data_IF_827420345542
#
_entry.id   IF_827420345542
#
_cell.length_a   1.000
_cell.length_b   1.000
_cell.length_c   1.000
_cell.angle_alpha   90.00
_cell.angle_beta   90.00
_cell.angle_gamma   90.00
#
_symmetry.space_group_name_H-M   'P 1'
#
loop_
_entity.id
_entity.type
_entity.pdbx_description
1 polymer ?
#
# COMPACT_ATOMS: atom_id res chain seq x y z
N UNK A 1 31.45 7.23 -2.27
CA UNK A 1 30.92 6.67 -1.17
C UNK A 1 29.77 5.83 -1.79
N UNK A 2 30.17 4.73 -0.97
CA UNK A 2 29.15 3.58 -1.21
C UNK A 2 27.70 3.46 -0.76
N UNK A 3 26.52 3.16 -1.85
CA UNK A 3 25.17 3.23 -1.31
C UNK A 3 25.00 2.33 -0.49
N UNK A 4 24.88 2.25 0.78
CA UNK A 4 23.94 1.54 1.71
C UNK A 4 22.38 1.02 1.71
N UNK A 5 22.18 -0.57 1.80
CA UNK A 5 21.25 -0.85 1.30
C UNK A 5 20.73 -1.21 3.07
N UNK A 6 19.53 -1.10 3.67
CA UNK A 6 18.76 -1.58 4.84
C UNK A 6 17.34 -2.36 4.49
N UNK A 7 16.94 -3.56 5.17
CA UNK A 7 15.49 -3.27 5.10
C UNK A 7 14.68 -2.48 5.81
N UNK A 8 13.66 -2.11 5.67
CA UNK A 8 13.02 -1.18 6.67
C UNK A 8 11.78 -1.99 7.90
N UNK A 9 11.89 -1.35 8.75
CA UNK A 9 11.30 -1.55 9.95
C UNK A 9 9.69 -1.20 9.75
N UNK A 10 8.71 -1.95 9.30
CA UNK A 10 7.60 -1.50 9.15
C UNK A 10 7.07 -1.05 9.98
N UNK A 11 6.08 -0.07 10.57
CA UNK A 11 5.46 0.23 11.22
C UNK A 11 3.86 0.27 11.36
N UNK A 12 3.41 0.58 10.29
CA UNK A 12 2.39 0.33 10.12
C UNK A 12 1.62 0.19 8.22
N UNK A 13 0.88 -0.60 7.81
CA UNK A 13 0.31 -0.30 6.13
C UNK A 13 -1.06 -0.19 6.32
N UNK A 14 -1.38 0.61 5.33
CA UNK A 14 -3.05 1.20 5.27
C UNK A 14 -2.94 1.12 3.42
N UNK A 15 -4.51 1.14 3.06
CA UNK A 15 -4.95 1.15 1.88
C UNK A 15 -5.83 2.23 1.71
N UNK A 16 -5.36 2.91 0.40
CA UNK A 16 -6.01 3.48 0.58
C UNK A 16 -6.59 4.06 -0.92
N UNK A 17 -7.99 4.51 -1.49
CA UNK A 17 -7.90 5.09 -3.33
C UNK A 17 -6.96 5.68 -3.48
N UNK A 18 -6.51 5.49 -5.03
CA UNK A 18 -5.52 6.36 -5.00
C UNK A 18 -6.45 7.54 -6.13
N UNK A 19 -6.38 8.86 -6.23
CA UNK A 19 -6.95 10.10 -5.84
C UNK A 19 -8.29 10.63 -5.26
N UNK A 20 -8.98 11.76 -5.85
CA UNK A 20 -10.26 12.22 -4.76
C UNK A 20 -11.49 11.59 -5.56
N UNK A 21 -12.16 11.52 -3.99
CA UNK A 21 -13.65 10.80 -4.18
C UNK A 21 -13.83 9.45 -4.22
N UNK A 22 -14.44 9.14 -4.35
CA UNK A 22 -15.14 7.61 -4.23
C UNK A 22 -15.51 6.87 -5.36
N UNK A 23 -14.70 7.11 -6.67
CA UNK A 23 -14.13 6.79 -7.75
C UNK A 23 -13.62 5.23 -7.94
N UNK A 24 -13.16 4.88 -6.74
CA UNK A 24 -11.82 3.97 -6.56
C UNK A 24 -12.26 2.58 -5.44
N UNK A 25 -14.24 2.91 -4.62
CA UNK A 25 -14.38 2.14 -4.00
C UNK A 25 -15.40 2.74 -3.23
N UNK A 26 -15.79 1.91 -2.17
CA UNK A 26 -16.76 2.37 -1.18
C UNK A 26 -16.88 1.51 -0.25
N UNK A 27 -18.32 2.41 0.69
CA UNK A 27 -18.28 1.11 1.98
C UNK A 27 -19.65 0.32 2.04
N UNK A 28 -18.93 -0.82 2.52
CA UNK A 28 -20.75 -1.98 2.38
C UNK A 28 -21.93 -1.63 3.54
N UNK A 29 -22.43 -2.43 3.58
CA UNK A 29 -23.32 -2.73 4.68
C UNK A 29 -22.91 -2.20 6.40
N UNK A 30 -21.81 -2.78 6.16
CA UNK A 30 -21.04 -2.90 7.68
C UNK A 30 -20.18 -1.78 7.54
N UNK A 31 -19.99 -1.01 7.02
CA UNK A 31 -19.11 -0.44 7.38
C UNK A 31 -17.59 -0.32 6.38
N UNK A 32 -17.49 -1.33 5.99
CA UNK A 32 -16.19 -2.21 5.72
C UNK A 32 -15.96 -1.39 4.41
N UNK A 33 -14.97 -1.07 4.33
CA UNK A 33 -14.19 -0.28 3.06
C UNK A 33 -14.05 -1.59 2.03
N UNK A 34 -13.94 -1.10 0.85
CA UNK A 34 -13.95 -2.00 -0.52
C UNK A 34 -13.33 -0.80 -1.48
N UNK A 35 -12.63 -1.53 -2.25
CA UNK A 35 -12.36 -1.07 -3.82
C UNK A 35 -12.75 -2.11 -5.08
N UNK A 36 -12.76 -1.30 -6.30
CA UNK A 36 -13.46 -1.80 -7.32
C UNK A 36 -11.87 -2.51 -8.06
N UNK A 37 -12.52 -3.51 -8.70
CA UNK A 37 -11.30 -4.67 -9.76
C UNK A 37 -10.84 -3.10 -10.96
N UNK A 38 -9.49 -3.37 -11.18
CA UNK A 38 -8.53 -2.63 -11.83
C UNK A 38 -8.52 -1.27 -11.93
N UNK A 39 -8.76 -0.49 -10.59
CA UNK A 39 -8.60 0.92 -9.38
C UNK A 39 -7.27 0.74 -9.18
N UNK A 40 -6.66 1.34 -9.30
CA UNK A 40 -5.10 1.62 -8.55
C UNK A 40 -5.40 1.99 -7.13
N UNK A 41 -4.71 1.10 -6.16
CA UNK A 41 -4.96 1.08 -5.07
C UNK A 41 -3.80 1.36 -4.27
N UNK A 42 -4.04 2.49 -3.29
CA UNK A 42 -2.03 2.82 -2.78
C UNK A 42 -2.06 2.22 -1.50
N UNK A 43 -1.07 1.57 -1.47
CA UNK A 43 -0.90 0.43 -0.23
C UNK A 43 0.30 1.14 0.62
N UNK A 44 -0.13 2.33 1.10
CA UNK A 44 0.74 2.72 2.17
C UNK A 44 1.36 2.32 3.12
N UNK A 45 2.56 2.29 3.73
CA UNK A 45 3.67 2.28 4.42
C UNK A 45 3.94 3.24 5.13
N UNK A 46 4.33 3.48 6.74
CA UNK A 46 5.31 3.87 7.16
C UNK A 46 6.33 2.92 8.00
N UNK A 47 8.03 3.67 7.66
CA UNK A 47 8.90 2.61 8.36
C UNK A 47 9.36 3.77 9.41
N UNK A 48 10.41 2.81 10.17
CA UNK A 48 11.49 3.59 11.04
C UNK A 48 12.13 4.14 10.26
N UNK A 49 12.95 5.49 10.31
CA UNK A 49 14.05 5.99 10.21
C UNK A 49 15.29 5.66 10.70
N UNK A 50 15.06 4.99 11.72
CA UNK A 50 16.49 4.24 12.71
C UNK A 50 17.43 5.45 12.78
N UNK A 51 16.41 6.54 13.28
CA UNK A 51 18.14 7.81 13.07
C UNK A 51 18.63 8.19 12.07
N UNK A 52 18.40 8.09 10.77
CA UNK A 52 18.76 8.54 9.58
C UNK A 52 18.01 9.67 9.18
N UNK A 53 18.84 10.65 8.99
CA UNK A 53 18.69 12.39 8.55
C UNK A 53 17.85 12.07 6.98
N UNK A 54 16.93 12.94 6.84
CA UNK A 54 16.75 13.60 5.24
C UNK A 54 17.66 13.90 4.62
N UNK A 55 18.96 14.46 5.08
CA UNK A 55 20.02 14.54 4.29
C UNK A 55 21.33 13.62 3.91
N UNK A 56 20.91 12.35 4.60
CA UNK A 56 21.51 11.08 3.97
C UNK A 56 21.06 10.80 2.82
N UNK A 57 22.22 10.87 1.65
CA UNK A 57 21.39 10.29 0.39
C UNK A 57 22.02 9.07 0.44
N UNK A 58 22.73 8.33 0.44
CA UNK A 58 23.29 7.17 1.06
C UNK A 58 22.67 6.31 1.38
N UNK A 59 22.02 5.85 2.70
CA UNK A 59 21.01 5.28 2.96
C UNK A 59 20.21 4.68 2.65
N UNK A 60 19.22 3.70 1.98
CA UNK A 60 18.14 3.57 1.13
C UNK A 60 17.51 2.42 2.42
N UNK A 61 15.79 2.27 2.77
CA UNK A 61 15.76 1.33 3.22
C UNK A 61 14.10 0.52 2.06
N UNK A 62 15.16 -0.95 2.26
CA UNK A 62 14.11 -1.38 0.98
C UNK A 62 12.73 -2.06 1.87
N UNK A 63 11.65 -1.85 1.18
CA UNK A 63 10.54 -2.85 1.46
C UNK A 63 9.69 -3.48 -0.02
N UNK A 64 8.94 -4.55 0.24
CA UNK A 64 8.89 -5.06 -0.24
C UNK A 64 7.09 -5.57 -0.34
N UNK A 65 6.35 -4.98 -1.52
CA UNK A 65 5.16 -5.67 -1.52
C UNK A 65 4.94 -7.45 -1.73
N UNK A 66 3.76 -7.50 -1.02
CA UNK A 66 3.65 -8.86 -1.38
C UNK A 66 1.92 -9.45 -1.33
N UNK A 67 0.98 -9.51 -2.37
CA UNK A 67 -0.14 -9.83 -2.68
C UNK A 67 -0.31 -11.29 -2.48
N UNK A 68 -1.13 -11.90 -1.86
CA UNK A 68 -1.40 -13.44 -1.72
C UNK A 68 -0.11 -14.14 -1.50
N UNK A 69 1.09 -13.61 -0.74
CA UNK A 69 2.09 -14.71 -0.63
C UNK A 69 3.08 -14.34 -2.01
N UNK A 70 2.32 -13.79 -3.32
CA UNK A 70 3.44 -13.55 -4.45
C UNK A 70 4.15 -12.38 -4.07
N UNK A 71 5.03 -11.57 -4.93
CA UNK A 71 6.49 -11.01 -5.21
C UNK A 71 5.75 -9.68 -5.76
N UNK A 72 5.68 -8.83 -5.71
CA UNK A 72 4.88 -7.85 -6.67
C UNK A 72 5.56 -6.66 -6.84
N UNK A 73 6.23 -6.04 -6.19
CA UNK A 73 7.53 -5.02 -5.92
C UNK A 73 8.52 -4.51 -4.82
N UNK A 74 9.64 -4.47 -5.11
CA UNK A 74 10.75 -3.74 -4.50
C UNK A 74 10.67 -2.40 -4.33
N UNK A 75 10.82 -1.50 -3.15
CA UNK A 75 10.77 -0.57 -3.01
C UNK A 75 11.80 0.36 -2.42
N UNK A 76 12.83 1.17 -2.87
CA UNK A 76 13.97 0.91 -2.05
C UNK A 76 13.84 2.92 -1.86
N UNK A 77 13.67 3.20 -0.05
CA UNK A 77 13.42 4.72 -0.27
C UNK A 77 14.24 5.38 0.99
N UNK A 78 14.93 6.80 0.72
CA UNK A 78 15.60 7.60 1.30
C UNK A 78 14.39 7.73 2.61
N UNK A 79 15.49 8.34 3.48
CA UNK A 79 15.04 8.85 4.87
C UNK A 79 14.54 9.92 4.99
N UNK A 80 13.23 10.21 5.14
CA UNK A 80 12.15 11.61 5.10
C UNK A 80 12.78 12.37 6.45
N UNK A 81 13.36 12.08 7.05
CA UNK A 81 13.94 12.55 8.28
C UNK A 81 12.70 12.39 9.85
N UNK A 82 13.08 12.82 10.53
CA UNK A 82 11.85 12.47 11.82
C UNK A 82 11.95 10.95 12.03
N UNK A 83 10.98 10.47 12.79
CA UNK A 83 10.92 9.39 13.82
C UNK A 83 10.54 8.19 12.42
N UNK A 84 9.76 8.43 11.25
CA UNK A 84 9.66 7.75 10.11
C UNK A 84 9.26 8.35 9.35
N UNK A 85 8.82 7.58 7.98
CA UNK A 85 8.89 8.34 6.61
C UNK A 85 7.74 7.36 6.33
N UNK A 86 6.91 8.10 5.14
CA UNK A 86 5.80 7.73 4.26
C UNK A 86 6.41 6.80 2.86
N UNK A 87 5.57 5.74 2.66
CA UNK A 87 6.01 5.85 1.25
C UNK A 87 4.58 4.25 0.78
N UNK A 88 4.74 4.61 -0.23
CA UNK A 88 3.65 3.35 -0.89
C UNK A 88 4.02 2.68 -1.93
N UNK A 89 2.94 1.56 -2.14
CA UNK A 89 3.28 1.16 -3.65
C UNK A 89 1.62 1.35 -4.15
N UNK A 90 1.74 1.40 -5.41
CA UNK A 90 0.53 1.02 -6.10
C UNK A 90 -0.40 -0.04 -6.93
N UNK A 91 -1.21 -0.44 -6.80
CA UNK A 91 -1.64 -1.93 -7.51
C UNK A 91 -2.89 -1.95 -7.76
N UNK A 92 -3.24 -2.60 -8.58
CA UNK A 92 -4.38 -2.55 -9.23
C UNK A 92 -4.73 -4.34 -9.12
N UNK A 93 -6.12 -4.54 -8.45
CA UNK A 93 -6.55 -5.84 -8.22
C UNK A 93 -7.00 -6.03 -9.46
N UNK A 94 -6.56 -7.46 -9.84
CA UNK A 94 -7.76 -7.80 -11.20
C UNK A 94 -9.15 -8.19 -10.93
N UNK A 95 -9.24 -8.84 -10.10
CA UNK A 95 -11.13 -9.38 -10.15
C UNK A 95 -11.37 -9.66 -8.32
N UNK A 96 -12.69 -9.27 -8.29
CA UNK A 96 -13.62 -9.37 -6.76
C UNK A 96 -12.77 -10.35 -5.80
N UNK A 97 -12.66 -9.77 -4.52
CA UNK A 97 -12.38 -11.13 -3.64
C UNK A 97 -11.39 -10.36 -2.20
N UNK A 98 -11.12 -11.05 -1.63
CA UNK A 98 -10.23 -10.18 -0.41
C UNK A 98 -8.37 -11.34 -0.84
N UNK A 99 -7.77 -10.02 -0.83
CA UNK A 99 -6.66 -10.35 -1.16
C UNK A 99 -5.98 -9.76 0.31
N UNK A 100 -4.70 -10.89 1.21
CA UNK A 100 -3.81 -10.87 2.00
C UNK A 100 -2.63 -9.81 1.09
N UNK A 101 -2.68 -8.30 1.66
CA UNK A 101 -1.78 -7.30 1.32
C UNK A 101 -0.92 -7.41 2.76
N UNK A 102 0.54 -7.23 1.91
CA UNK A 102 1.92 -7.13 3.02
C UNK A 102 2.87 -6.43 2.49
N UNK A 103 3.50 -5.79 3.60
CA UNK A 103 4.65 -5.32 3.31
C UNK A 103 6.07 -5.66 4.43
N UNK A 104 6.56 -6.63 3.47
CA UNK A 104 7.67 -6.59 4.18
C UNK A 104 9.35 -5.83 4.07
N UNK A 105 9.88 -5.77 5.57
CA UNK A 105 11.28 -5.25 5.45
C UNK A 105 11.83 -6.16 6.58
N UNK A 106 12.75 -5.52 7.25
CA UNK A 106 13.18 -6.63 8.83
C UNK A 106 12.28 -7.04 8.84
N UNK A 107 10.62 -6.90 9.37
CA UNK A 107 9.47 -7.63 9.96
C UNK A 107 8.48 -7.30 8.89
N UNK A 108 7.49 -7.69 9.06
CA UNK A 108 6.26 -7.42 8.00
C UNK A 108 4.80 -7.26 8.67
N UNK A 109 4.05 -6.43 7.90
CA UNK A 109 2.85 -5.82 8.67
C UNK A 109 1.67 -6.03 7.53
N UNK A 110 0.75 -6.20 7.62
CA UNK A 110 -0.38 -6.82 6.39
C UNK A 110 -1.77 -6.39 6.97
N UNK A 111 -2.60 -6.50 5.61
CA UNK A 111 -3.80 -6.26 5.88
C UNK A 111 -4.68 -7.05 5.18
N UNK A 112 -5.86 -7.22 5.37
CA UNK A 112 -6.83 -7.16 3.61
C UNK A 112 -7.37 -6.77 3.07
N UNK A 113 -7.32 -6.42 1.81
CA UNK A 113 -8.06 -5.89 1.34
C UNK A 113 -9.41 -6.61 0.12
N UNK A 114 -10.28 -5.88 0.46
CA UNK A 114 -11.59 -6.37 -0.03
C UNK A 114 -11.77 -5.62 -1.64
N UNK A 115 -12.18 -6.47 -2.56
CA UNK A 115 -12.07 -6.15 -4.28
C UNK A 115 -13.72 -6.51 -4.68
N UNK A 116 -14.58 -5.06 -4.38
CA UNK A 116 -15.87 -5.72 -5.42
C UNK A 116 -16.37 -4.62 -6.46
N UNK A 117 -16.90 -5.46 -7.43
CA UNK A 117 -17.52 -4.93 -8.15
C UNK A 117 -18.32 -3.33 -7.97
N UNK A 118 -18.12 -2.49 -8.74
CA UNK A 118 -19.13 -1.23 -8.58
C UNK A 118 -20.75 -1.97 -8.59
N UNK A 119 -21.40 -0.95 -7.77
CA UNK A 119 -22.71 -1.60 -7.60
C UNK A 119 -23.30 -1.29 -9.13
N UNK A 120 -24.39 -2.52 -9.47
CA UNK A 120 -24.74 -2.24 -10.85
C UNK A 120 -25.88 -1.24 -10.53
N UNK A 121 -25.93 -0.45 -12.03
CA UNK A 121 -26.85 0.76 -12.07
C UNK A 121 -27.91 0.32 -12.86
N UNK A 122 -29.03 -0.31 -12.69
CA UNK A 122 -29.88 -0.51 -13.32
C UNK A 122 -30.52 0.79 -14.21
N UNK A 123 -30.79 0.32 -15.61
CA UNK A 123 -31.11 1.74 -16.08
C UNK A 123 -32.25 1.00 -16.55
N UNK A 124 -32.98 2.00 -15.74
CA UNK A 124 -34.38 2.10 -16.14
C UNK A 124 -34.83 1.95 -17.23
N UNK A 125 -35.51 1.08 -17.82
CA UNK A 125 -36.14 1.22 -19.14
C UNK A 125 -36.65 2.19 -19.65
N UNK A 126 -36.53 3.05 -20.54
CA UNK A 126 -37.61 4.12 -20.27
C UNK A 126 -38.87 3.56 -20.49
#
# INVERSE_FOLDING_TARGET
MALSYRDAMINSVEANPTGSGSTGGGRDESGNVYFFPNISVSIGYWFDNEGIPNSDWNTHFTAKLFVNDSPIETKQVLSGGGPQTYSFFAYKFPAPGTYKVEVRGKNSKSLDVTIKNPPVQEKKAA
#
